data_IF_106065713337
#
_entry.id   IF_106065713337
#
_cell.length_a   1.000
_cell.length_b   1.000
_cell.length_c   1.000
_cell.angle_alpha   90.00
_cell.angle_beta   90.00
_cell.angle_gamma   90.00
#
_symmetry.space_group_name_H-M   'P 1'
#
loop_
_entity.id
_entity.type
_entity.pdbx_description
1 polymer ?
#
# COMPACT_ATOMS: atom_id res chain seq x y z
N UNK A 1 -14.83 -4.91 9.59
CA UNK A 1 -14.20 -6.19 10.96
C UNK A 1 -13.24 -5.70 10.99
N UNK A 2 -11.87 -6.45 11.88
CA UNK A 2 -10.92 -6.36 12.06
C UNK A 2 -10.74 -8.15 12.15
N UNK A 3 -10.21 -8.83 11.33
CA UNK A 3 -9.72 -10.00 10.68
C UNK A 3 -8.61 -10.26 11.24
N UNK A 4 -7.68 -11.15 11.35
CA UNK A 4 -6.24 -11.48 11.08
C UNK A 4 -5.65 -12.46 10.06
N UNK A 5 -4.43 -12.28 10.10
CA UNK A 5 -3.58 -13.57 9.06
C UNK A 5 -2.33 -13.84 9.46
N UNK A 6 -2.31 -15.05 9.15
CA UNK A 6 -0.70 -15.54 9.87
C UNK A 6 0.28 -15.51 8.68
N UNK A 7 1.84 -15.35 8.99
CA UNK A 7 2.48 -15.42 7.64
C UNK A 7 3.95 -16.05 8.68
N UNK A 8 4.36 -16.45 7.68
CA UNK A 8 5.75 -17.64 8.43
C UNK A 8 6.49 -16.87 10.08
N UNK A 9 6.83 -15.13 10.13
CA UNK A 9 7.05 -14.42 11.31
C UNK A 9 6.15 -13.73 12.51
N UNK A 10 4.83 -14.36 12.32
CA UNK A 10 3.84 -14.17 13.13
C UNK A 10 2.41 -14.28 12.51
N UNK A 11 1.66 -13.03 13.35
CA UNK A 11 0.00 -12.58 12.93
C UNK A 11 0.01 -11.48 13.04
N UNK A 12 -0.81 -11.12 12.09
CA UNK A 12 -0.99 -9.49 11.99
C UNK A 12 -2.51 -9.05 11.93
N UNK A 13 -2.67 -8.12 12.10
CA UNK A 13 -4.19 -7.59 12.11
C UNK A 13 -4.58 -7.25 10.38
N UNK A 14 -5.84 -7.34 10.12
CA UNK A 14 -6.32 -6.84 8.83
C UNK A 14 -7.53 -6.13 8.94
N UNK A 15 -8.17 -5.22 8.38
CA UNK A 15 -9.08 -4.12 8.46
C UNK A 15 -9.80 -4.96 7.41
N UNK A 16 -11.27 -5.52 7.28
CA UNK A 16 -11.66 -5.86 6.39
C UNK A 16 -13.30 -4.68 5.90
N UNK A 17 -13.75 -4.79 4.78
CA UNK A 17 -14.49 -3.60 4.37
C UNK A 17 -15.68 -4.51 3.15
N UNK A 18 -16.92 -4.04 3.15
CA UNK A 18 -17.52 -4.99 1.93
C UNK A 18 -18.29 -6.22 2.31
N UNK A 19 -18.61 -6.70 1.05
CA UNK A 19 -19.12 -8.23 1.75
C UNK A 19 -18.46 -9.44 1.91
N UNK A 20 -18.97 -10.18 2.43
CA UNK A 20 -18.23 -11.68 2.36
C UNK A 20 -18.12 -12.37 1.06
N UNK A 21 -18.51 -12.37 0.15
CA UNK A 21 -18.26 -13.03 -1.14
C UNK A 21 -17.91 -11.93 -2.23
N UNK A 22 -17.20 -12.62 -3.60
CA UNK A 22 -17.02 -11.21 -4.67
C UNK A 22 -15.60 -11.14 -4.48
N UNK A 23 -14.84 -10.73 -5.49
CA UNK A 23 -13.63 -9.67 -5.87
C UNK A 23 -13.46 -8.66 -4.66
N UNK A 24 -11.78 -9.07 -4.13
CA UNK A 24 -11.39 -8.36 -2.75
C UNK A 24 -10.55 -7.37 -3.37
N UNK A 25 -10.62 -5.77 -2.73
CA UNK A 25 -9.19 -5.04 -3.09
C UNK A 25 -7.94 -5.45 -1.79
N UNK A 26 -6.89 -5.79 -2.22
CA UNK A 26 -6.49 -5.55 -1.21
C UNK A 26 -5.56 -4.45 -1.04
N UNK A 27 -5.61 -3.59 -0.16
CA UNK A 27 -4.65 -2.30 0.06
C UNK A 27 -3.17 -2.28 0.72
N UNK A 28 -2.17 -1.98 -0.09
CA UNK A 28 -0.42 -1.49 0.08
C UNK A 28 -0.55 -0.34 0.37
N UNK A 29 -0.17 0.06 1.52
CA UNK A 29 0.04 1.15 2.03
C UNK A 29 1.40 1.54 1.76
N UNK A 30 2.07 2.61 1.41
CA UNK A 30 3.29 3.21 1.62
C UNK A 30 4.01 2.68 3.02
N UNK A 31 5.36 2.52 2.71
CA UNK A 31 6.51 2.10 4.07
C UNK A 31 6.46 3.26 5.16
N UNK A 32 6.57 3.05 6.05
CA UNK A 32 6.92 3.77 7.71
C UNK A 32 6.11 5.00 7.71
N UNK A 33 6.51 6.68 7.75
CA UNK A 33 5.71 7.59 7.93
C UNK A 33 5.06 7.89 6.98
N UNK A 34 4.70 7.83 5.89
CA UNK A 34 3.74 7.88 4.86
C UNK A 34 2.47 6.45 4.80
N UNK A 35 3.10 5.67 5.89
CA UNK A 35 1.75 4.66 5.76
C UNK A 35 0.50 5.72 6.72
N UNK A 36 1.23 5.83 7.67
CA UNK A 36 0.36 7.11 8.92
C UNK A 36 -0.20 8.28 8.21
N UNK A 37 0.54 8.88 7.20
CA UNK A 37 -0.19 9.77 6.52
C UNK A 37 -1.11 9.39 5.55
N UNK A 38 -1.25 8.21 4.91
CA UNK A 38 -2.17 8.00 4.16
C UNK A 38 -3.29 6.78 4.33
N UNK A 39 -3.16 6.65 5.67
CA UNK A 39 -4.09 5.24 5.70
C UNK A 39 -5.76 5.71 6.57
N UNK A 40 -6.12 7.23 6.38
CA UNK A 40 -7.04 7.40 6.69
C UNK A 40 -7.95 7.64 4.91
N UNK A 41 -7.38 7.74 4.58
CA UNK A 41 -7.11 8.21 2.65
C UNK A 41 -7.87 6.58 1.87
N UNK A 42 -7.14 5.72 2.64
CA UNK A 42 -6.89 4.31 1.88
C UNK A 42 -7.96 4.29 3.03
N UNK A 43 -8.64 3.91 3.87
CA UNK A 43 -9.51 3.43 4.77
C UNK A 43 -11.09 3.60 3.74
N UNK A 44 -10.68 5.28 3.65
CA UNK A 44 -12.00 6.01 3.02
C UNK A 44 -12.35 5.25 1.34
N UNK A 45 -11.14 5.08 0.55
CA UNK A 45 -11.46 4.42 -0.45
C UNK A 45 -11.72 2.95 -0.29
N UNK A 46 -11.45 2.02 0.66
CA UNK A 46 -11.88 0.88 0.87
C UNK A 46 -13.60 0.86 1.67
N UNK A 47 -13.94 1.95 2.10
CA UNK A 47 -15.55 2.30 2.49
C UNK A 47 -16.30 2.46 1.44
N UNK A 48 -15.67 3.45 0.23
CA UNK A 48 -16.18 3.61 -0.91
C UNK A 48 -16.33 2.58 -1.59
N UNK A 49 -15.25 1.29 -1.71
CA UNK A 49 -15.62 0.62 -2.57
C UNK A 49 -16.38 -0.49 -2.51
N UNK A 50 -16.73 -0.64 -0.97
CA UNK A 50 -17.61 -1.43 -0.20
C UNK A 50 -18.97 -1.02 -0.87
N UNK A 51 -19.14 0.29 -0.54
CA UNK A 51 -20.69 1.05 -1.17
C UNK A 51 -21.00 0.28 -2.47
N UNK A 52 -19.92 -0.02 -2.86
CA UNK A 52 -19.82 0.06 -4.91
C UNK A 52 -20.01 -1.52 -4.92
N UNK A 53 -19.90 -2.32 -4.17
CA UNK A 53 -20.13 -4.19 -3.71
C UNK A 53 -18.83 -4.62 -3.74
N UNK A 54 -18.24 -4.01 -3.79
CA UNK A 54 -16.52 -4.61 -3.87
C UNK A 54 -15.85 -4.71 -2.27
N UNK A 55 -15.37 -6.13 -2.02
CA UNK A 55 -15.22 -6.06 -0.67
C UNK A 55 -12.91 -5.81 -0.77
N UNK A 56 -13.09 -4.99 0.48
CA UNK A 56 -11.47 -4.27 0.81
C UNK A 56 -11.30 -5.79 1.80
N UNK A 57 -9.80 -5.05 1.75
CA UNK A 57 -8.67 -5.59 2.80
C UNK A 57 -7.70 -4.46 3.03
N UNK A 58 -7.44 -4.17 4.66
CA UNK A 58 -6.06 -3.78 4.71
C UNK A 58 -5.26 -4.44 5.62
N UNK A 59 -4.31 -4.86 4.84
CA UNK A 59 -3.17 -5.69 6.26
C UNK A 59 -2.70 -4.42 7.04
N UNK A 60 -2.40 -4.61 7.98
CA UNK A 60 -1.02 -4.46 8.56
C UNK A 60 0.33 -4.90 8.34
N UNK A 61 1.14 -4.86 8.27
CA UNK A 61 2.50 -5.70 7.72
C UNK A 61 3.73 -5.83 8.89
N UNK A 62 3.83 -6.44 8.80
CA UNK A 62 4.97 -6.88 9.95
C UNK A 62 5.81 -5.48 10.07
N UNK A 63 6.50 -4.79 11.38
CA UNK A 63 6.99 -4.25 12.11
C UNK A 63 6.11 -2.61 11.29
N UNK A 64 5.05 -2.20 10.88
CA UNK A 64 4.36 -1.41 10.26
C UNK A 64 2.67 -1.39 11.11
N UNK A 65 2.42 -0.38 11.50
CA UNK A 65 1.30 0.05 12.34
C UNK A 65 1.13 -0.38 13.79
N UNK A 66 0.42 -1.64 13.89
CA UNK A 66 0.18 -2.26 15.21
C UNK A 66 0.84 -3.51 15.12
N UNK A 67 1.81 -3.60 14.37
CA UNK A 67 2.70 -4.93 14.40
C UNK A 67 3.50 -4.68 15.66
N UNK A 68 3.83 -5.47 16.94
CA UNK A 68 4.69 -5.86 17.92
C UNK A 68 6.26 -5.81 17.10
N UNK A 69 6.50 -6.39 16.21
CA UNK A 69 7.77 -6.68 15.70
C UNK A 69 8.37 -5.85 15.56
N UNK A 70 9.92 -5.26 15.84
CA UNK A 70 10.19 -3.79 15.80
C UNK A 70 11.14 -3.61 14.15
N UNK A 71 10.71 -2.38 13.49
CA UNK A 71 10.79 -2.64 12.30
C UNK A 71 12.68 -2.52 11.43
N UNK A 72 13.60 -2.68 12.69
CA UNK A 72 15.14 -2.97 12.42
C UNK A 72 14.74 -4.99 11.98
N UNK A 73 13.88 -5.28 12.36
CA UNK A 73 13.71 -7.03 12.24
C UNK A 73 13.49 -7.22 11.12
N UNK A 74 12.74 -6.61 10.01
CA UNK A 74 12.04 -6.47 9.15
C UNK A 74 12.80 -5.87 7.68
N UNK A 75 12.63 -6.91 6.88
CA UNK A 75 13.26 -7.23 5.29
C UNK A 75 12.19 -6.65 4.42
N UNK A 76 12.53 -6.08 3.52
CA UNK A 76 11.35 -5.99 2.39
C UNK A 76 10.56 -7.64 2.04
N UNK A 77 11.66 -8.60 1.96
CA UNK A 77 11.23 -9.88 1.09
C UNK A 77 10.53 -10.06 2.04
N UNK A 78 10.41 -9.84 3.62
CA UNK A 78 9.49 -10.68 5.28
C UNK A 78 7.77 -9.88 4.71
N UNK A 79 7.79 -8.38 4.40
CA UNK A 79 6.88 -7.55 3.64
C UNK A 79 6.21 -8.11 2.64
N UNK A 80 6.99 -8.10 1.63
CA UNK A 80 6.26 -8.82 0.25
C UNK A 80 5.64 -10.52 1.07
N UNK A 81 6.41 -11.42 1.46
CA UNK A 81 5.74 -12.42 2.17
C UNK A 81 4.80 -12.25 2.68
N UNK A 82 4.56 -11.77 4.12
CA UNK A 82 3.47 -10.95 4.43
C UNK A 82 2.14 -10.57 4.19
N UNK A 83 2.58 -9.94 2.75
CA UNK A 83 1.38 -9.21 1.98
C UNK A 83 0.95 -10.63 0.92
N UNK A 84 1.54 -10.97 0.57
CA UNK A 84 1.10 -12.50 -0.09
C UNK A 84 0.36 -13.31 0.95
N UNK A 85 0.53 -13.26 2.42
CA UNK A 85 -0.06 -14.39 3.16
C UNK A 85 -1.52 -13.61 3.25
N UNK A 86 -1.51 -12.16 3.42
CA UNK A 86 -2.83 -11.34 3.68
C UNK A 86 -3.32 -11.50 2.39
N UNK A 87 -2.86 -11.62 1.26
CA UNK A 87 -4.25 -12.08 0.20
C UNK A 87 -4.47 -13.33 -0.44
N UNK A 88 -3.87 -14.11 0.42
CA UNK A 88 -4.42 -15.27 0.16
C UNK A 88 -5.57 -15.83 1.16
N UNK A 89 -5.24 -14.99 2.33
CA UNK A 89 -5.90 -15.43 3.55
C UNK A 89 -7.86 -14.50 3.16
N UNK A 90 -7.53 -13.48 1.97
CA UNK A 90 -8.84 -13.34 1.23
C UNK A 90 -9.67 -14.20 0.75
N UNK A 91 -9.01 -15.58 0.30
CA UNK A 91 -9.91 -16.82 -0.07
C UNK A 91 -10.66 -16.48 -1.53
N UNK A 92 -10.58 -15.34 -2.11
CA UNK A 92 -11.38 -14.73 -3.30
C UNK A 92 -10.31 -14.37 -4.26
N UNK A 93 -10.95 -13.71 -5.54
CA UNK A 93 -10.19 -13.31 -6.67
C UNK A 93 -9.78 -12.18 -5.91
N UNK A 94 -8.59 -11.45 -5.58
CA UNK A 94 -7.87 -10.31 -5.39
C UNK A 94 -7.37 -9.72 -6.19
N UNK A 95 -7.22 -8.25 -5.93
CA UNK A 95 -6.66 -7.25 -6.89
C UNK A 95 -6.27 -5.97 -5.31
N UNK A 96 -4.45 -6.06 -6.04
CA UNK A 96 -3.96 -5.00 -5.34
C UNK A 96 -4.26 -3.72 -5.67
N UNK A 97 -4.28 -3.12 -4.63
CA UNK A 97 -4.41 -1.14 -4.45
C UNK A 97 -2.91 -0.97 -4.08
N UNK A 98 -2.39 -0.48 -4.43
CA UNK A 98 -1.07 0.06 -3.94
C UNK A 98 -0.63 1.80 -3.82
N UNK A 99 -0.23 2.25 -3.05
CA UNK A 99 0.26 3.24 -3.02
C UNK A 99 1.26 3.89 -3.10
N UNK A 100 2.74 4.77 -3.70
CA UNK A 100 3.69 4.90 -3.42
C UNK A 100 4.58 3.51 -3.36
N UNK A 101 5.63 3.34 -2.40
CA UNK A 101 6.23 2.41 -1.86
C UNK A 101 5.74 1.08 -1.77
N UNK A 102 3.92 1.33 -1.28
CA UNK A 102 3.05 -0.19 -1.18
C UNK A 102 3.31 -0.45 -2.38
N UNK A 103 3.64 -0.32 -3.62
CA UNK A 103 3.60 -0.67 -5.05
C UNK A 103 4.87 -2.33 -4.96
N UNK A 104 5.87 -1.97 -4.17
CA UNK A 104 6.81 -2.71 -3.92
C UNK A 104 6.73 -4.11 -2.92
N UNK A 105 4.92 -4.29 -2.86
CA UNK A 105 4.59 -5.06 -1.58
C UNK A 105 4.09 -6.40 -3.01
N UNK A 106 3.57 -6.14 -3.56
CA UNK A 106 2.55 -6.80 -3.94
C UNK A 106 3.15 -8.16 -5.46
N UNK A 107 4.47 -8.22 -4.99
CA UNK A 107 5.09 -8.99 -6.32
C UNK A 107 5.28 -10.31 -5.70
N UNK A 108 5.10 -10.60 -4.69
CA UNK A 108 5.08 -12.28 -4.72
C UNK A 108 3.41 -12.70 -4.15
N UNK A 109 2.36 -11.83 -4.42
CA UNK A 109 0.99 -12.09 -4.02
C UNK A 109 0.23 -12.83 -5.40
N UNK A 110 -0.28 -13.67 -5.09
CA UNK A 110 -1.42 -14.43 -6.68
C UNK A 110 -2.38 -13.32 -6.12
N UNK A 111 -2.61 -12.67 -7.76
CA UNK A 111 -3.64 -11.09 -7.87
C UNK A 111 -3.56 -11.46 -8.93
N UNK A 112 -4.98 -11.09 -9.33
CA UNK A 112 -5.77 -11.14 -10.71
C UNK A 112 -5.64 -9.88 -11.55
N UNK A 113 -4.96 -8.72 -11.06
CA UNK A 113 -4.50 -7.60 -11.55
C UNK A 113 -4.01 -6.47 -10.07
N UNK A 114 -3.25 -5.72 -10.44
CA UNK A 114 -2.74 -4.15 -10.11
C UNK A 114 -2.73 -3.36 -10.53
N UNK A 115 -3.37 -2.44 -9.08
CA UNK A 115 -3.64 -0.79 -10.12
C UNK A 115 -2.94 -0.22 -9.18
N UNK A 116 -2.58 1.17 -8.98
CA UNK A 116 -1.44 1.46 -8.29
C UNK A 116 -1.13 2.98 -8.43
N UNK A 117 -1.44 3.87 -6.99
CA UNK A 117 -1.28 5.40 -7.48
C UNK A 117 -0.28 5.64 -7.10
N UNK A 118 0.35 6.79 -8.10
CA UNK A 118 1.76 7.43 -7.61
C UNK A 118 3.11 6.42 -7.59
N UNK A 119 2.68 4.98 -8.05
CA UNK A 119 3.84 3.44 -7.75
C UNK A 119 5.47 4.67 -7.29
N UNK A 120 6.06 4.23 -6.59
CA UNK A 120 7.90 4.49 -6.20
C UNK A 120 8.70 2.90 -6.26
N UNK A 121 9.80 3.90 -6.69
CA UNK A 121 11.05 2.40 -6.89
C UNK A 121 11.63 2.13 -5.65
N UNK A 122 12.05 0.83 -4.80
CA UNK A 122 12.47 0.97 -4.00
C UNK A 122 14.02 2.00 -4.37
N UNK A 123 14.56 2.71 -4.96
CA UNK A 123 15.40 3.51 -5.25
C UNK A 123 15.29 4.92 -5.27
N UNK A 124 13.78 5.13 -5.74
CA UNK A 124 13.56 6.24 -5.05
C UNK A 124 12.79 6.54 -3.37
N UNK A 125 13.11 5.66 -2.74
CA UNK A 125 12.26 5.13 -1.38
C UNK A 125 13.90 5.38 -1.02
N UNK A 126 14.60 4.81 -1.25
CA UNK A 126 16.11 4.61 -0.56
C UNK A 126 16.64 6.31 -0.49
N UNK A 127 16.45 7.25 -1.46
CA UNK A 127 16.63 8.59 -2.02
C UNK A 127 16.17 9.37 -0.94
N UNK A 128 14.38 9.30 -0.63
CA UNK A 128 13.89 9.75 0.34
C UNK A 128 14.00 9.66 1.98
N UNK A 129 14.03 8.03 2.20
CA UNK A 129 14.68 7.00 3.08
C UNK A 129 16.35 8.69 3.93
N UNK A 130 17.43 8.37 2.98
CA UNK A 130 18.24 8.98 3.60
C UNK A 130 18.09 10.59 3.50
N UNK A 131 17.46 10.96 2.59
CA UNK A 131 16.95 12.64 3.57
C UNK A 131 16.62 12.34 4.51
N UNK A 132 15.17 11.95 4.80
CA UNK A 132 14.84 11.93 6.52
C UNK A 132 15.94 11.92 7.35
N UNK A 133 16.85 10.75 6.93
CA UNK A 133 17.83 10.46 8.14
C UNK A 133 19.02 11.87 8.29
N UNK A 134 19.39 12.09 7.09
CA UNK A 134 20.21 13.50 7.03
C UNK A 134 19.52 15.08 7.74
N UNK A 135 18.16 15.17 7.68
CA UNK A 135 17.47 16.17 8.31
C UNK A 135 17.16 15.59 9.89
N UNK A 136 17.11 14.60 10.36
CA UNK A 136 17.07 14.49 11.65
C UNK A 136 18.52 13.78 12.64
N UNK A 137 18.33 14.26 13.70
CA UNK A 137 19.69 14.67 14.61
C UNK A 137 20.05 13.06 14.94
N UNK A 138 19.26 12.13 14.97
CA UNK A 138 19.74 10.93 14.73
C UNK A 138 20.17 10.26 13.51
N UNK A 139 20.57 8.46 13.81
CA UNK A 139 20.19 7.59 13.19
C UNK A 139 19.76 6.56 12.40
N UNK A 140 18.53 7.07 12.62
CA UNK A 140 16.78 6.88 12.08
C UNK A 140 16.42 6.99 11.07
N UNK A 141 15.51 6.62 10.24
CA UNK A 141 14.71 7.19 9.13
C UNK A 141 13.34 7.52 9.69
N UNK A 142 13.34 8.49 10.41
CA UNK A 142 12.03 9.03 10.66
C UNK A 142 11.67 8.57 11.87
N UNK A 143 12.02 8.42 12.83
CA UNK A 143 11.67 7.55 13.85
C UNK A 143 11.93 5.58 13.62
N UNK A 144 12.32 5.50 12.66
CA UNK A 144 12.51 3.64 12.43
C UNK A 144 14.10 3.66 12.06
N UNK A 145 14.55 2.25 12.61
CA UNK A 145 15.68 1.38 12.86
C UNK A 145 15.33 1.00 11.61
N UNK A 146 16.22 0.80 10.40
CA UNK A 146 15.80 0.20 9.26
C UNK A 146 17.36 -0.81 9.11
N UNK A 147 17.19 -2.11 9.07
CA UNK A 147 18.52 -3.03 8.84
C UNK A 147 19.37 -2.86 7.83
N UNK A 148 20.74 -3.12 7.44
CA UNK A 148 21.22 -2.52 6.12
C UNK A 148 20.72 -3.93 5.23
N UNK A 149 20.13 -4.78 5.40
CA UNK A 149 19.86 -5.90 4.68
C UNK A 149 18.32 -5.16 3.64
N UNK A 150 17.66 -4.97 4.76
CA UNK A 150 16.20 -3.98 4.00
C UNK A 150 16.66 -2.79 3.29
N UNK A 151 17.35 -1.91 3.61
CA UNK A 151 18.42 -0.60 2.66
C UNK A 151 18.70 -1.51 1.29
N UNK A 152 19.54 -2.56 1.32
CA UNK A 152 19.95 -3.57 -0.01
C UNK A 152 18.69 -3.43 -0.38
N UNK A 153 18.08 -4.16 -0.02
CA UNK A 153 16.75 -4.78 -0.79
C UNK A 153 16.14 -4.14 -1.59
N UNK A 154 16.16 -2.72 -1.09
CA UNK A 154 15.20 -1.07 -1.96
C UNK A 154 16.51 -1.55 -3.24
N UNK A 155 17.69 -0.95 -3.30
CA UNK A 155 18.60 -0.67 -4.59
C UNK A 155 17.94 -1.23 -5.45
N UNK A 156 16.94 -2.53 -5.68
CA UNK A 156 17.13 -3.11 -7.38
C UNK A 156 15.58 -3.33 -7.12
N UNK A 157 14.58 -2.94 -6.03
CA UNK A 157 13.05 -3.36 -6.02
C UNK A 157 12.37 -2.07 -7.11
N UNK A 158 11.46 -2.91 -7.86
CA UNK A 158 11.17 -2.24 -8.81
C UNK A 158 9.38 -2.73 -8.66
N UNK A 159 8.59 -1.85 -8.71
CA UNK A 159 7.02 -1.99 -8.78
C UNK A 159 6.63 -3.06 -10.04
N UNK A 160 5.96 -4.04 -9.83
CA UNK A 160 5.39 -5.02 -10.65
C UNK A 160 4.53 -4.22 -11.90
N UNK A 161 4.33 -4.55 -13.31
CA UNK A 161 3.32 -3.78 -13.93
C UNK A 161 2.24 -3.94 -13.43
N UNK A 162 1.61 -2.41 -13.53
CA UNK A 162 0.66 -2.35 -12.79
C UNK A 162 -0.52 -1.16 -13.79
N UNK A 163 -1.71 -0.84 -13.34
CA UNK A 163 -2.69 0.60 -13.90
C UNK A 163 -2.56 1.20 -12.62
N UNK A 164 -1.41 2.45 -13.70
CA UNK A 164 -0.57 3.01 -13.08
C UNK A 164 -1.84 4.39 -12.65
N UNK A 165 -1.97 5.09 -12.10
CA UNK A 165 -2.82 6.42 -11.64
C UNK A 165 -2.13 7.00 -11.30
N UNK A 166 -2.08 8.54 -11.25
CA UNK A 166 -1.18 9.76 -10.90
C UNK A 166 -2.19 10.84 -10.81
N UNK A 167 -1.80 11.79 -10.19
CA UNK A 167 -2.10 13.40 -10.05
C UNK A 167 -1.28 14.30 -10.86
N UNK A 168 -2.39 14.71 -11.61
CA UNK A 168 -2.09 16.28 -12.43
C UNK A 168 -1.23 16.52 -12.13
N UNK A 169 -0.34 17.28 -13.34
CA UNK A 169 0.57 17.52 -13.34
C UNK A 169 2.00 16.69 -13.38
N UNK A 170 1.77 15.59 -12.70
CA UNK A 170 3.23 14.60 -13.05
C UNK A 170 3.69 14.25 -14.32
N UNK A 171 4.74 14.35 -14.74
CA UNK A 171 5.25 13.92 -15.84
C UNK A 171 5.12 13.06 -16.21
N UNK A 172 5.36 11.43 -15.37
CA UNK A 172 5.69 10.55 -15.76
C UNK A 172 4.66 9.34 -16.51
N UNK A 173 4.16 8.48 -16.90
CA UNK A 173 3.57 7.71 -17.87
C UNK A 173 2.45 7.13 -16.48
N UNK A 174 0.96 7.17 -17.26
CA UNK A 174 -0.39 6.62 -16.08
C UNK A 174 -0.89 6.45 -17.12
N UNK A 175 -2.09 5.55 -16.77
CA UNK A 175 -3.14 5.17 -17.34
C UNK A 175 -4.64 6.06 -17.36
N UNK A 176 -4.17 6.72 -16.46
CA UNK A 176 -5.04 8.00 -15.94
C UNK A 176 -4.42 9.26 -15.11
N UNK A 177 -5.43 10.39 -15.12
CA UNK A 177 -4.51 11.31 -14.01
C UNK A 177 -5.94 12.00 -12.99
N UNK A 178 -5.96 12.22 -12.11
CA UNK A 178 -6.83 12.73 -11.27
C UNK A 178 -5.74 14.15 -10.67
N UNK A 179 -7.10 15.13 -10.42
CA UNK A 179 -6.95 16.09 -10.21
C UNK A 179 -7.01 15.89 -8.47
N UNK A 180 -5.70 16.51 -7.57
CA UNK A 180 -5.61 16.55 -6.10
C UNK A 180 -4.50 16.60 -5.74
N UNK A 181 -4.06 16.49 -4.34
CA UNK A 181 -2.67 16.94 -3.58
C UNK A 181 -2.02 15.50 -3.21
N UNK A 182 -0.50 15.72 -3.28
CA UNK A 182 0.06 14.48 -2.94
C UNK A 182 -0.14 14.12 -1.12
N UNK A 183 -0.67 13.82 -0.98
CA UNK A 183 -1.76 13.75 1.00
C UNK A 183 -0.26 13.23 1.63
N UNK A 184 0.51 12.11 0.86
CA UNK A 184 2.23 11.98 1.49
C UNK A 184 2.74 12.38 2.09
N UNK A 185 2.77 14.11 1.23
CA UNK A 185 3.83 15.25 1.65
C UNK A 185 3.03 16.02 2.92
N UNK A 186 2.09 15.52 3.14
CA UNK A 186 1.38 16.95 4.17
C UNK A 186 2.27 16.39 5.57
N UNK A 187 2.22 17.11 6.53
CA UNK A 187 3.17 16.92 7.95
C UNK A 187 2.32 16.12 8.72
N UNK A 188 1.06 16.16 8.71
CA UNK A 188 -0.23 15.69 9.21
C UNK A 188 -1.01 14.49 8.15
N UNK A 189 -1.70 13.52 9.17
CA UNK A 189 -2.54 12.64 8.00
C UNK A 189 -3.72 13.52 7.95
N UNK A 190 -4.56 13.35 6.64
CA UNK A 190 -5.23 14.18 5.81
C UNK A 190 -6.34 12.80 4.91
N UNK A 191 -7.31 13.25 4.60
CA UNK A 191 -8.18 12.66 3.64
C UNK A 191 -8.38 13.82 2.45
N UNK A 192 -9.16 13.48 1.86
CA UNK A 192 -9.22 13.90 0.01
C UNK A 192 -10.73 13.20 0.04
N UNK A 193 -11.87 13.41 0.38
CA UNK A 193 -13.25 12.24 -0.10
C UNK A 193 -13.16 12.35 -1.28
N UNK A 194 -13.41 13.40 -1.88
CA UNK A 194 -13.13 13.55 -3.34
C UNK A 194 -12.13 12.89 -4.35
N UNK A 195 -10.95 13.06 -4.01
CA UNK A 195 -9.95 12.46 -4.61
C UNK A 195 -10.82 10.75 -4.37
N UNK A 196 -10.61 10.36 -3.14
CA UNK A 196 -11.11 8.73 -2.77
C UNK A 196 -12.13 8.52 -3.83
N UNK A 197 -13.18 8.97 -3.81
CA UNK A 197 -14.07 8.58 -4.59
C UNK A 197 -14.11 8.29 -5.96
N UNK A 198 -13.32 9.48 -6.62
CA UNK A 198 -12.75 9.38 -8.39
C UNK A 198 -11.91 8.04 -7.95
N UNK A 199 -10.82 7.57 -6.79
CA UNK A 199 -10.05 6.40 -7.29
C UNK A 199 -11.55 5.35 -6.97
N UNK A 200 -11.88 5.25 -6.24
CA UNK A 200 -12.93 4.37 -5.73
C UNK A 200 -13.87 3.98 -7.02
N UNK A 201 -14.17 4.56 -8.03
CA UNK A 201 -14.69 4.64 -8.92
C UNK A 201 -13.71 4.30 -10.02
N UNK A 202 -12.95 4.47 -10.14
CA UNK A 202 -11.76 3.90 -11.31
C UNK A 202 -11.62 2.44 -11.04
N UNK A 203 -11.40 2.00 -9.67
CA UNK A 203 -11.23 0.61 -9.28
C UNK A 203 -12.20 -0.25 -9.66
N UNK A 204 -13.07 0.47 -9.15
CA UNK A 204 -14.86 -0.43 -9.40
C UNK A 204 -14.84 -1.01 -10.61
N UNK A 205 -14.48 0.46 -11.92
CA UNK A 205 -14.84 0.22 -12.81
C UNK A 205 -13.75 -0.99 -13.61
N UNK A 206 -12.45 -0.67 -13.27
CA UNK A 206 -11.30 -1.53 -13.47
C UNK A 206 -11.28 -3.24 -13.26
N UNK A 207 -12.02 -3.40 -11.94
CA UNK A 207 -11.91 -4.66 -11.16
C UNK A 207 -13.20 -5.55 -12.35
N UNK A 208 -14.11 -4.85 -12.20
CA UNK A 208 -15.52 -5.45 -12.95
C UNK A 208 -14.82 -5.42 -14.51
N UNK A 209 -14.45 -4.91 -15.21
CA UNK A 209 -13.57 -4.97 -16.56
C UNK A 209 -12.82 -6.57 -16.58
N UNK A 210 -12.48 -6.82 -15.31
CA UNK A 210 -11.79 -7.92 -15.17
C UNK A 210 -12.84 -9.22 -14.98
N UNK A 211 -13.62 -8.95 -14.38
CA UNK A 211 -14.42 -9.93 -13.90
C UNK A 211 -15.34 -10.47 -15.18
N UNK A 212 -15.71 -9.83 -16.16
CA UNK A 212 -16.47 -9.86 -17.33
C UNK A 212 -17.42 -9.24 -17.30
#
# INVERSE_FOLDING_TARGET
>A
MIAHYDWPGGREAMLRFGPATGPVVIAALPLFEEASRTRAFVVTILRALAERGIAGALPDLPGQGESPLPTEAIRLANLRVAYAHATARTGARAYALAIRSGALLDGAAQLAGRWHFAPQSGPELLRELHRLRSASEGDDFGGNRLSPAFLAELDNAHPDPARVIRLDGNPRDAAARVPGAPLWRRAEPHNDPALAARLADDIADWVRSCEG
#
